data_IF_029594573967
#
_entry.id   IF_029594573967
#
_cell.length_a   1.000
_cell.length_b   1.000
_cell.length_c   1.000
_cell.angle_alpha   90.00
_cell.angle_beta   90.00
_cell.angle_gamma   90.00
#
_symmetry.space_group_name_H-M   'P 1'
#
loop_
_entity.id
_entity.type
_entity.pdbx_description
1 polymer ?
#
# COMPACT_ATOMS: atom_id res chain seq x y z
N UNK A 1 17.15 -17.52 -4.61
CA UNK A 1 15.64 -17.78 -4.81
C UNK A 1 15.38 -16.63 -4.05
N UNK A 2 14.50 -15.58 -4.29
CA UNK A 2 13.84 -14.57 -3.50
C UNK A 2 12.56 -15.13 -2.32
N UNK A 3 12.75 -15.11 -1.52
CA UNK A 3 11.59 -15.73 -0.87
C UNK A 3 10.03 -15.04 -1.03
N UNK A 4 9.10 -15.69 -0.61
CA UNK A 4 7.98 -15.16 -0.96
C UNK A 4 7.34 -14.68 0.42
N UNK A 5 6.56 -13.42 0.30
CA UNK A 5 6.63 -12.73 2.01
C UNK A 5 5.03 -13.23 1.98
N UNK A 6 4.03 -13.08 0.83
CA UNK A 6 2.70 -12.68 0.49
C UNK A 6 2.13 -13.52 -0.60
N UNK A 7 1.57 -14.51 -0.58
CA UNK A 7 1.04 -15.22 -1.73
C UNK A 7 -0.53 -15.42 -1.30
N UNK A 8 -1.81 -15.24 -2.08
CA UNK A 8 -3.09 -15.10 -2.37
C UNK A 8 -3.26 -16.40 -3.22
N UNK A 9 -4.32 -17.31 -2.57
CA UNK A 9 -4.98 -18.50 -3.66
C UNK A 9 -6.30 -18.01 -3.81
N UNK A 10 -7.24 -18.10 -5.01
CA UNK A 10 -8.22 -18.14 -5.46
C UNK A 10 -9.22 -17.12 -4.37
N UNK A 11 -8.86 -16.14 -3.84
CA UNK A 11 -9.35 -15.33 -2.73
C UNK A 11 -10.55 -14.53 -3.57
N UNK A 12 -11.45 -14.72 -2.89
CA UNK A 12 -13.30 -14.44 -3.53
C UNK A 12 -13.86 -13.11 -2.60
N UNK A 13 -14.48 -12.31 -3.30
CA UNK A 13 -15.29 -10.88 -2.27
C UNK A 13 -16.27 -10.98 -2.93
N UNK A 14 -17.85 -11.28 -2.23
CA UNK A 14 -19.22 -10.21 -3.15
C UNK A 14 -19.50 -9.62 -2.26
N UNK A 15 -19.89 -8.34 -2.54
CA UNK A 15 -20.99 -7.74 -1.95
C UNK A 15 -22.46 -7.57 -2.78
N UNK A 16 -23.44 -8.09 -1.59
CA UNK A 16 -24.76 -8.51 -2.32
C UNK A 16 -24.64 -9.37 -3.92
N UNK A 17 -24.90 -8.28 -4.76
CA UNK A 17 -24.93 -8.67 -5.97
C UNK A 17 -23.36 -8.45 -7.11
N UNK A 18 -22.56 -8.23 -6.76
CA UNK A 18 -21.34 -7.90 -7.23
C UNK A 18 -20.64 -8.78 -6.69
N UNK A 19 -20.06 -9.21 -7.88
CA UNK A 19 -18.53 -9.65 -7.32
C UNK A 19 -16.99 -9.08 -7.15
N UNK A 20 -16.50 -8.35 -6.11
CA UNK A 20 -15.81 -7.27 -6.54
C UNK A 20 -14.28 -8.26 -6.21
N UNK A 21 -14.09 -9.60 -6.07
CA UNK A 21 -12.97 -10.35 -6.22
C UNK A 21 -13.92 -12.14 -6.85
N UNK A 22 -12.76 -12.19 -7.86
CA UNK A 22 -13.41 -13.32 -8.21
C UNK A 22 -12.08 -14.57 -8.47
N UNK A 23 -11.57 -15.10 -7.81
CA UNK A 23 -10.25 -16.23 -7.69
C UNK A 23 -9.27 -15.56 -7.94
N UNK A 24 -8.73 -14.22 -7.19
CA UNK A 24 -7.72 -13.78 -7.28
C UNK A 24 -6.32 -14.65 -7.03
N UNK A 25 -5.51 -14.92 -7.22
CA UNK A 25 -4.17 -15.36 -6.88
C UNK A 25 -3.15 -14.71 -6.88
N UNK A 26 -1.91 -13.97 -6.44
CA UNK A 26 -0.68 -13.35 -6.71
C UNK A 26 -0.17 -13.25 -5.88
N UNK A 27 1.57 -13.31 -5.69
CA UNK A 27 2.74 -13.37 -4.85
C UNK A 27 3.22 -12.17 -5.15
N UNK A 28 3.54 -11.64 -3.95
CA UNK A 28 4.99 -10.94 -3.35
C UNK A 28 5.80 -11.28 -3.07
N UNK A 29 7.29 -10.90 -3.59
CA UNK A 29 8.58 -11.44 -3.56
C UNK A 29 8.63 -10.16 -2.42
N UNK A 30 9.68 -11.04 -1.32
CA UNK A 30 10.56 -9.72 -0.25
C UNK A 30 11.66 -9.15 -0.79
N UNK A 31 11.99 -8.36 -0.40
CA UNK A 31 12.49 -6.78 -1.19
C UNK A 31 12.00 -6.67 -2.22
N UNK A 32 11.02 -6.39 -2.82
CA UNK A 32 10.93 -5.92 -3.84
C UNK A 32 9.20 -5.58 -4.09
N UNK A 33 9.25 -4.31 -5.19
CA UNK A 33 8.09 -3.71 -5.32
C UNK A 33 7.07 -4.59 -6.40
N UNK A 34 5.84 -5.01 -6.09
CA UNK A 34 4.84 -5.84 -7.17
C UNK A 34 3.59 -4.59 -6.84
N UNK A 35 3.13 -4.16 -8.16
CA UNK A 35 2.38 -3.31 -8.39
C UNK A 35 1.02 -4.19 -9.32
N UNK A 36 -0.49 -3.99 -8.83
CA UNK A 36 -1.72 -4.44 -8.91
C UNK A 36 -2.33 -3.12 -9.48
N UNK A 37 -2.61 -3.11 -11.24
CA UNK A 37 -2.88 -2.15 -11.93
C UNK A 37 -4.18 -2.71 -12.36
N UNK A 38 -5.06 -1.39 -12.99
CA UNK A 38 -6.03 -1.82 -13.56
C UNK A 38 -7.35 -0.97 -13.07
N UNK A 39 -8.38 -0.37 -13.66
CA UNK A 39 -9.53 0.56 -13.98
C UNK A 39 -10.05 0.40 -12.41
N UNK A 40 -10.38 1.53 -12.02
CA UNK A 40 -11.70 2.14 -11.09
C UNK A 40 -12.49 0.85 -11.15
N UNK A 41 -12.99 0.31 -9.95
CA UNK A 41 -14.18 -0.27 -9.23
C UNK A 41 -13.48 -2.17 -10.07
N UNK A 42 -11.97 -2.40 -10.03
CA UNK A 42 -11.50 -3.94 -10.70
C UNK A 42 -11.00 -4.72 -9.42
N UNK A 43 -11.50 -3.83 -8.73
CA UNK A 43 -11.46 -4.79 -6.64
C UNK A 43 -9.78 -4.56 -5.86
N UNK A 44 -9.13 -3.64 -6.74
CA UNK A 44 -8.09 -3.60 -6.00
C UNK A 44 -7.94 -2.95 -4.34
N UNK A 45 -8.78 -1.95 -4.42
CA UNK A 45 -8.86 -1.78 -3.02
C UNK A 45 -9.83 -2.31 -1.99
N UNK A 46 -10.72 -3.41 -2.49
CA UNK A 46 -10.77 -5.01 -1.69
C UNK A 46 -9.47 -5.54 -1.65
N UNK A 47 -9.21 -6.36 -2.43
CA UNK A 47 -7.35 -6.82 -2.40
C UNK A 47 -6.82 -6.27 -0.96
N UNK A 48 -6.62 -4.69 -1.10
CA UNK A 48 -5.86 -4.12 -0.21
C UNK A 48 -6.41 -4.19 1.01
N UNK A 49 -7.88 -4.12 1.47
CA UNK A 49 -8.62 -4.45 2.56
C UNK A 49 -8.81 -5.40 3.07
N UNK A 50 -8.73 -7.18 2.50
CA UNK A 50 -8.54 -8.25 2.73
C UNK A 50 -6.71 -8.71 3.31
N UNK A 51 -6.10 -8.28 2.81
CA UNK A 51 -4.48 -8.23 3.09
C UNK A 51 -4.22 -7.45 4.44
N UNK A 52 -4.84 -6.40 4.77
CA UNK A 52 -4.70 -5.80 5.69
C UNK A 52 -5.45 -5.55 6.97
N UNK A 53 -6.81 -6.89 6.66
CA UNK A 53 -7.72 -7.17 7.46
C UNK A 53 -8.90 -6.96 8.30
N UNK A 54 -8.38 -5.63 7.48
CA UNK A 54 -10.09 -4.65 7.70
C UNK A 54 -11.54 -5.58 6.68
N UNK A 55 -11.17 -5.88 5.87
CA UNK A 55 -12.24 -7.01 5.18
C UNK A 55 -11.84 -8.31 5.40
N UNK A 56 -12.85 -9.30 5.77
CA UNK A 56 -12.65 -11.23 5.66
C UNK A 56 -13.00 -11.46 4.10
N UNK A 57 -12.26 -12.34 3.39
CA UNK A 57 -12.77 -12.55 2.14
C UNK A 57 -13.59 -13.98 2.53
N UNK A 58 -14.70 -14.31 1.30
CA UNK A 58 -15.70 -15.27 1.42
C UNK A 58 -15.33 -16.45 0.98
N UNK A 59 -13.97 -16.63 0.60
CA UNK A 59 -13.02 -18.00 0.08
C UNK A 59 -11.77 -17.65 -0.64
N UNK A 60 -10.86 -18.52 -0.44
CA UNK A 60 -9.61 -18.83 -0.42
C UNK A 60 -8.82 -18.66 0.45
N UNK A 61 -7.18 -18.75 0.32
CA UNK A 61 -6.56 -18.46 1.32
C UNK A 61 -5.11 -17.67 1.07
N UNK A 62 -4.44 -17.11 1.84
CA UNK A 62 -3.43 -16.18 2.02
C UNK A 62 -2.40 -17.22 2.90
N UNK A 63 -0.72 -16.67 2.40
CA UNK A 63 0.16 -17.40 3.37
C UNK A 63 0.82 -15.88 3.55
N UNK A 64 1.45 -15.68 4.98
CA UNK A 64 2.04 -14.95 5.19
C UNK A 64 3.36 -15.20 5.63
N UNK A 65 4.72 -15.15 5.30
CA UNK A 65 5.84 -15.33 5.77
C UNK A 65 6.11 -16.62 6.07
N UNK A 66 5.26 -17.88 5.06
CA UNK A 66 5.48 -18.91 5.17
C UNK A 66 4.60 -19.56 6.20
N UNK A 67 3.38 -18.80 7.09
CA UNK A 67 1.73 -19.34 7.64
C UNK A 67 1.01 -18.91 6.71
N UNK A 68 -0.35 -20.29 6.53
CA UNK A 68 -1.31 -19.72 5.95
C UNK A 68 -1.90 -19.18 7.09
N UNK A 69 -3.00 -18.74 6.46
CA UNK A 69 -3.98 -17.66 7.10
C UNK A 69 -5.40 -17.95 5.96
N UNK A 70 -6.47 -18.24 6.98
CA UNK A 70 -7.93 -18.48 5.86
C UNK A 70 -8.29 -16.92 5.99
N UNK A 71 -7.89 -16.13 6.78
CA UNK A 71 -8.02 -14.53 6.88
C UNK A 71 -7.24 -13.84 8.06
N UNK A 72 -7.26 -12.53 7.72
CA UNK A 72 -6.41 -11.77 8.98
C UNK A 72 -7.43 -10.92 9.65
N UNK A 73 -6.77 -10.64 10.32
CA UNK A 73 -7.51 -9.28 11.21
C UNK A 73 -6.35 -8.47 11.33
N UNK A 74 -6.85 -7.17 11.66
CA UNK A 74 -5.87 -6.09 11.50
C UNK A 74 -5.06 -6.46 12.39
N UNK A 75 -5.47 -6.70 13.50
CA UNK A 75 -4.31 -6.66 14.88
C UNK A 75 -3.03 -7.93 14.12
N UNK A 76 -3.46 -9.04 13.68
CA UNK A 76 -2.63 -10.45 13.08
C UNK A 76 -2.21 -9.90 11.63
N UNK A 77 -2.70 -9.16 10.77
CA UNK A 77 -1.54 -8.60 10.25
C UNK A 77 -0.46 -7.44 10.49
N UNK A 78 -0.88 -6.62 11.58
CA UNK A 78 -0.02 -5.76 11.84
C UNK A 78 1.00 -6.15 12.70
N UNK A 79 0.87 -7.67 13.24
CA UNK A 79 1.44 -8.29 14.39
C UNK A 79 2.77 -9.28 12.72
N UNK A 80 2.09 -9.75 11.85
CA UNK A 80 2.89 -9.99 10.82
C UNK A 80 3.68 -9.48 10.22
N UNK A 81 3.87 -8.08 10.50
CA UNK A 81 4.30 -6.67 9.54
C UNK A 81 3.77 -6.18 8.43
N UNK A 82 2.74 -6.62 8.13
CA UNK A 82 1.98 -5.97 7.27
C UNK A 82 1.35 -4.36 7.64
N UNK A 83 2.27 -3.23 6.97
CA UNK A 83 2.05 -1.94 7.42
C UNK A 83 0.76 -1.19 5.76
N UNK A 84 -0.15 -0.48 6.35
CA UNK A 84 -0.85 -0.15 4.79
C UNK A 84 -0.59 1.46 5.42
N UNK A 85 -1.06 1.65 4.01
CA UNK A 85 -1.54 3.37 3.27
C UNK A 85 -2.40 3.37 2.56
N UNK A 86 -3.78 3.82 3.23
CA UNK A 86 -4.54 3.52 1.73
C UNK A 86 -4.92 4.99 1.40
N UNK A 87 -5.84 5.09 0.20
CA UNK A 87 -5.84 6.35 -0.56
C UNK A 87 -6.60 7.72 0.11
N UNK A 88 -7.20 7.39 1.38
CA UNK A 88 -7.58 8.17 2.24
C UNK A 88 -7.17 7.66 3.43
N UNK A 89 -5.36 8.84 3.67
CA UNK A 89 -4.67 8.72 4.62
C UNK A 89 -5.34 8.55 5.55
N UNK A 90 -6.47 8.42 5.98
CA UNK A 90 -6.60 8.45 7.28
C UNK A 90 -6.04 9.25 8.56
N UNK A 91 -6.01 10.70 8.26
CA UNK A 91 -4.86 11.61 9.05
C UNK A 91 -6.03 13.15 9.65
N UNK A 92 -6.01 12.75 11.30
CA UNK A 92 -6.77 13.90 11.90
C UNK A 92 -6.39 15.33 11.27
N UNK A 93 -7.20 15.72 10.08
CA UNK A 93 -7.13 16.94 9.75
C UNK A 93 -6.67 18.30 11.02
N UNK A 94 -7.35 18.02 12.30
CA UNK A 94 -7.10 19.16 13.06
C UNK A 94 -5.56 19.08 14.43
N UNK A 95 -5.07 17.48 14.00
CA UNK A 95 -4.05 17.53 14.88
C UNK A 95 -2.81 17.42 13.75
N UNK A 96 -1.80 17.77 14.37
CA UNK A 96 -0.44 18.04 13.94
C UNK A 96 0.53 16.88 13.19
N UNK A 97 1.47 16.74 12.62
CA UNK A 97 2.11 15.35 12.67
C UNK A 97 2.51 14.72 13.43
N UNK A 98 2.82 15.00 14.42
CA UNK A 98 3.29 14.00 15.79
C UNK A 98 2.32 13.60 16.33
N UNK A 99 1.18 14.14 16.27
CA UNK A 99 0.09 13.84 16.80
C UNK A 99 -0.67 12.57 16.09
N UNK A 100 -0.71 13.03 14.25
CA UNK A 100 -0.82 12.21 13.41
C UNK A 100 0.12 10.59 13.20
N UNK A 101 1.56 11.06 13.70
CA UNK A 101 2.07 9.69 13.27
C UNK A 101 2.04 8.79 14.47
N UNK A 102 1.85 9.61 15.91
CA UNK A 102 1.47 8.52 17.24
C UNK A 102 0.09 7.94 17.34
N UNK A 103 -1.34 8.68 16.66
CA UNK A 103 -2.14 8.32 17.08
C UNK A 103 -3.05 6.63 17.03
N UNK A 104 -3.35 6.76 18.56
CA UNK A 104 -3.63 5.36 19.18
C UNK A 104 -2.32 4.52 19.24
N UNK A 105 -1.06 5.09 19.78
CA UNK A 105 0.17 4.52 19.67
C UNK A 105 1.25 5.80 20.69
N UNK A 106 0.71 6.18 21.47
CA UNK A 106 1.60 7.07 21.76
C UNK A 106 2.28 6.98 22.81
N UNK A 107 3.16 7.30 23.16
CA UNK A 107 4.40 7.43 23.92
C UNK A 107 4.23 8.10 25.55
N UNK A 108 4.01 7.48 26.24
CA UNK A 108 3.86 7.34 27.62
C UNK A 108 5.33 7.53 28.35
N UNK A 109 4.78 9.04 29.61
CA UNK A 109 5.55 8.65 30.52
C UNK A 109 4.65 8.64 31.90
N UNK A 110 4.69 7.69 32.67
CA UNK A 110 3.65 7.27 33.41
C UNK A 110 2.22 7.79 33.09
N UNK A 111 1.75 8.58 34.01
CA UNK A 111 -0.41 8.88 33.24
C UNK A 111 -0.25 10.14 32.08
N UNK A 112 1.54 10.38 31.66
CA UNK A 112 1.56 11.83 30.45
C UNK A 112 2.11 11.26 29.65
N UNK A 113 1.66 12.13 28.43
CA UNK A 113 2.15 12.01 27.11
C UNK A 113 3.64 12.30 27.14
N UNK A 114 4.68 11.21 26.28
CA UNK A 114 5.75 11.92 26.52
C UNK A 114 6.46 12.48 24.89
N UNK A 115 5.52 13.99 25.27
CA UNK A 115 5.22 14.89 23.56
C UNK A 115 6.67 14.59 23.08
N UNK A 116 8.35 15.23 24.33
CA UNK A 116 9.93 15.06 23.92
C UNK A 116 9.98 14.14 22.45
N UNK A 117 9.85 12.46 23.13
CA UNK A 117 10.02 11.44 22.87
C UNK A 117 9.45 11.03 21.65
N UNK A 118 7.56 12.03 21.13
CA UNK A 118 7.10 11.53 20.16
C UNK A 118 7.62 12.34 19.44
N UNK A 119 8.05 14.08 19.22
CA UNK A 119 8.58 14.87 18.44
C UNK A 119 10.09 14.41 17.80
N UNK A 120 11.14 14.03 18.44
CA UNK A 120 12.35 13.27 18.13
C UNK A 120 12.07 12.36 17.36
N UNK A 121 11.05 11.35 17.64
CA UNK A 121 11.15 10.11 16.70
C UNK A 121 10.32 10.41 15.66
N UNK A 122 9.12 11.18 15.51
CA UNK A 122 8.66 11.95 14.58
C UNK A 122 9.36 12.39 13.16
N UNK A 123 10.37 13.70 13.98
CA UNK A 123 11.41 14.28 12.81
C UNK A 123 12.46 13.11 12.94
N UNK A 124 13.00 12.27 13.28
CA UNK A 124 13.95 11.35 12.75
C UNK A 124 13.08 10.66 11.72
N UNK A 125 12.31 10.07 11.82
CA UNK A 125 11.04 9.45 10.34
C UNK A 125 11.42 10.22 9.31
N UNK A 126 10.72 11.47 9.19
CA UNK A 126 10.73 12.06 8.62
C UNK A 126 11.65 12.63 7.81
N UNK A 127 13.01 12.57 8.92
CA UNK A 127 14.13 12.92 7.75
C UNK A 127 14.64 11.08 7.30
N UNK A 128 14.25 10.38 7.85
CA UNK A 128 14.54 8.80 7.35
C UNK A 128 14.01 8.76 6.05
N UNK A 129 12.90 9.02 5.85
CA UNK A 129 11.76 8.87 4.50
C UNK A 129 12.49 10.31 3.43
N UNK A 130 13.09 11.35 4.30
CA UNK A 130 13.30 12.68 3.07
C UNK A 130 12.13 13.23 2.71
N UNK A 131 11.30 13.16 3.91
CA UNK A 131 10.18 14.44 3.61
C UNK A 131 10.37 15.19 4.87
N UNK A 132 10.25 16.62 3.67
CA UNK A 132 10.21 18.01 4.54
C UNK A 132 8.76 18.55 5.26
N UNK A 133 8.74 18.59 6.36
CA UNK A 133 7.75 19.55 6.96
C UNK A 133 8.11 20.31 7.85
N UNK A 134 7.77 21.58 7.23
CA UNK A 134 8.31 22.77 7.66
C UNK A 134 8.02 23.03 9.31
N UNK A 135 6.86 22.86 9.76
CA UNK A 135 6.82 22.94 11.24
C UNK A 135 5.57 21.49 11.19
N UNK A 136 6.29 20.82 12.47
CA UNK A 136 5.35 19.56 12.80
C UNK A 136 4.21 19.50 13.56
N UNK A 137 4.33 20.73 14.23
CA UNK A 137 3.40 21.32 14.99
C UNK A 137 2.22 21.90 14.52
N UNK A 138 2.08 22.50 13.14
CA UNK A 138 1.16 22.59 12.55
C UNK A 138 0.02 21.59 11.85
N UNK A 139 -1.19 22.14 11.94
CA UNK A 139 -2.03 20.93 11.78
C UNK A 139 -2.17 20.48 9.83
N UNK A 140 -2.19 19.12 10.14
CA UNK A 140 -1.54 18.09 8.52
C UNK A 140 -2.86 18.72 7.51
N UNK A 141 -3.66 19.29 8.04
CA UNK A 141 -4.81 19.82 6.41
C UNK A 141 -3.75 21.33 6.22
N UNK A 142 -2.81 22.07 6.60
CA UNK A 142 -1.91 23.13 5.75
C UNK A 142 -0.65 22.66 5.24
N UNK A 143 -0.93 21.06 4.92
CA UNK A 143 0.69 20.54 4.50
C UNK A 143 -0.31 20.34 3.00
N UNK A 144 0.76 19.92 2.15
CA UNK A 144 1.10 19.61 0.91
C UNK A 144 0.44 18.22 0.69
N UNK A 145 -0.06 17.76 -0.29
CA UNK A 145 -0.62 16.30 -0.97
C UNK A 145 0.54 15.09 -0.37
N UNK A 146 1.75 15.87 -0.68
CA UNK A 146 3.01 15.20 -0.39
C UNK A 146 3.70 14.90 0.57
N UNK A 147 3.41 16.12 1.39
CA UNK A 147 3.89 16.05 2.51
C UNK A 147 3.07 15.00 3.99
N UNK A 148 1.38 15.27 3.55
CA UNK A 148 0.43 14.34 4.04
C UNK A 148 0.87 12.79 3.94
N UNK A 149 0.94 12.45 2.77
CA UNK A 149 1.31 11.26 2.21
C UNK A 149 2.61 10.90 3.00
N UNK A 150 3.32 11.64 3.14
CA UNK A 150 4.77 11.15 3.89
C UNK A 150 4.06 11.19 5.49
N UNK A 151 3.64 12.17 6.01
CA UNK A 151 3.30 11.61 7.47
C UNK A 151 2.54 10.34 7.12
N UNK A 152 1.76 9.69 6.69
CA UNK A 152 1.08 8.55 6.72
C UNK A 152 1.53 7.65 6.30
N UNK A 153 2.67 7.51 5.58
CA UNK A 153 3.95 6.73 5.18
C UNK A 153 4.99 6.81 6.36
N UNK A 154 5.24 7.61 7.31
CA UNK A 154 5.82 7.52 8.80
C UNK A 154 5.42 7.45 9.71
N UNK A 155 3.72 7.09 9.93
CA UNK A 155 3.05 6.84 10.86
C UNK A 155 3.14 5.23 10.45
N UNK A 156 3.13 4.45 9.36
CA UNK A 156 3.33 3.07 8.90
C UNK A 156 4.06 2.62 9.82
N UNK A 157 5.73 3.46 8.75
CA UNK A 157 7.00 2.77 9.61
C UNK A 157 7.45 3.05 10.90
N UNK A 158 6.71 3.74 11.46
CA UNK A 158 7.10 3.66 13.17
C UNK A 158 7.23 2.89 13.79
N UNK A 159 6.33 1.71 13.27
CA UNK A 159 6.66 0.03 13.95
C UNK A 159 7.26 -0.81 12.75
N UNK A 160 8.01 -1.60 13.16
CA UNK A 160 9.15 -2.69 12.32
C UNK A 160 7.50 -3.19 11.40
N UNK A 161 7.90 -3.16 10.17
CA UNK A 161 7.11 -3.86 8.91
C UNK A 161 7.84 -4.48 7.99
N UNK A 162 7.01 -5.63 7.44
CA UNK A 162 8.23 -6.43 6.38
C UNK A 162 7.57 -6.39 4.88
N UNK A 163 5.83 -5.86 5.26
CA UNK A 163 5.21 -5.81 3.87
C UNK A 163 4.44 -4.21 4.01
N UNK A 164 4.62 -3.22 3.04
CA UNK A 164 4.11 -2.08 3.11
C UNK A 164 3.02 -1.98 1.77
N UNK A 165 2.03 -1.91 2.50
CA UNK A 165 0.88 -2.08 1.59
C UNK A 165 0.39 -0.38 1.14
N UNK A 166 -0.04 -0.40 0.03
CA UNK A 166 -0.02 0.66 -0.55
C UNK A 166 -0.96 1.22 -1.45
N UNK A 167 -2.08 1.89 -1.37
CA UNK A 167 -3.47 2.04 -2.26
C UNK A 167 -3.52 3.52 -2.56
N UNK A 168 -3.26 3.75 -4.06
CA UNK A 168 -3.20 4.58 -5.02
C UNK A 168 -2.24 5.83 -4.27
N UNK A 169 -0.92 5.49 -4.23
CA UNK A 169 0.00 6.27 -3.15
C UNK A 169 0.28 8.08 -3.83
N UNK A 170 -0.40 8.33 -4.83
CA UNK A 170 -0.23 9.16 -5.84
C UNK A 170 -1.45 9.79 -6.18
N UNK A 171 -2.32 9.15 -5.92
CA UNK A 171 -3.43 9.90 -6.23
C UNK A 171 -3.67 11.50 -5.48
N UNK A 172 -3.96 12.47 -6.47
CA UNK A 172 -4.64 13.50 -6.34
C UNK A 172 -3.08 14.20 -6.09
N UNK A 173 -2.20 14.16 -6.19
CA UNK A 173 -0.45 15.16 -6.24
C UNK A 173 -0.51 15.52 -7.42
N UNK A 174 0.37 16.62 -7.51
CA UNK A 174 0.79 17.00 -8.56
C UNK A 174 2.07 16.30 -8.97
N UNK A 175 2.00 16.54 -10.67
CA UNK A 175 3.72 15.65 -11.10
C UNK A 175 4.88 15.92 -9.89
N UNK A 176 5.71 16.81 -9.51
CA UNK A 176 6.44 17.01 -8.94
C UNK A 176 6.13 16.02 -7.04
N UNK A 177 5.13 16.01 -6.73
CA UNK A 177 4.79 15.71 -5.59
C UNK A 177 5.03 14.15 -5.88
N UNK A 178 3.94 14.04 -6.86
CA UNK A 178 4.40 12.43 -6.71
C UNK A 178 5.49 11.57 -7.59
N UNK A 179 6.41 12.25 -7.92
CA UNK A 179 7.66 12.15 -8.47
C UNK A 179 8.65 11.63 -7.20
N UNK A 180 8.29 12.66 -6.41
CA UNK A 180 9.44 12.67 -4.79
C UNK A 180 8.42 10.94 -4.40
N UNK A 181 7.14 10.96 -4.11
CA UNK A 181 6.62 9.95 -3.34
C UNK A 181 7.06 8.59 -3.96
N UNK A 182 7.29 8.43 -5.58
CA UNK A 182 7.96 7.22 -5.78
C UNK A 182 9.65 7.33 -5.83
N UNK A 183 10.00 8.39 -5.83
CA UNK A 183 11.38 8.39 -5.18
C UNK A 183 11.85 7.57 -3.82
N UNK A 184 11.07 8.10 -3.30
CA UNK A 184 10.60 7.34 -1.49
C UNK A 184 10.17 6.17 -1.57
N UNK A 185 9.47 5.32 -2.58
CA UNK A 185 8.95 4.10 -2.52
C UNK A 185 10.08 3.15 -3.16
N UNK A 186 11.26 4.09 -3.96
CA UNK A 186 12.55 3.10 -4.46
C UNK A 186 12.78 2.98 -3.25
N UNK A 187 13.84 4.55 -2.59
CA UNK A 187 14.47 4.08 -1.60
C UNK A 187 14.25 3.35 -0.44
N UNK A 188 12.86 2.75 -0.17
CA UNK A 188 12.43 2.09 0.51
C UNK A 188 12.52 0.41 0.26
N UNK A 189 12.58 0.67 -0.94
CA UNK A 189 12.75 -0.96 -1.45
C UNK A 189 13.96 -1.05 -1.74
N UNK A 190 15.36 -0.24 -1.74
CA UNK A 190 16.50 -0.25 -1.90
C UNK A 190 17.29 -0.86 -0.46
N UNK A 191 16.16 -0.15 0.59
CA UNK A 191 17.07 -0.40 1.96
C UNK A 191 16.48 -2.35 2.15
N UNK A 192 15.22 -2.76 1.49
CA UNK A 192 14.90 -4.17 1.53
C UNK A 192 13.28 -4.24 2.19
N UNK A 193 12.78 -2.99 2.09
CA UNK A 193 11.50 -2.74 2.47
C UNK A 193 10.35 -3.26 1.03
N UNK A 194 9.91 -4.83 1.24
CA UNK A 194 8.88 -5.24 0.52
C UNK A 194 7.34 -4.19 0.40
N UNK A 195 6.84 -4.66 -0.80
CA UNK A 195 5.81 -3.49 -1.24
C UNK A 195 4.58 -3.95 -2.20
N UNK A 196 3.73 -3.86 -1.99
CA UNK A 196 2.43 -3.87 -2.63
C UNK A 196 1.48 -2.70 -2.97
N UNK A 197 1.54 -2.29 -4.18
CA UNK A 197 1.41 -0.92 -4.72
C UNK A 197 0.06 -0.95 -5.28
N UNK A 198 -1.15 -0.25 -5.87
CA UNK A 198 -2.10 -0.17 -6.02
C UNK A 198 -1.64 1.05 -6.36
N UNK A 199 -2.42 0.84 -8.26
CA UNK A 199 -2.39 2.29 -8.76
C UNK A 199 -3.22 1.74 -10.07
N UNK A 200 -3.99 2.91 -10.40
CA UNK A 200 -4.94 2.77 -11.90
C UNK A 200 -3.74 3.50 -12.89
N UNK A 201 -2.49 3.95 -12.74
CA UNK A 201 -1.69 4.93 -14.07
C UNK A 201 -0.46 3.94 -13.81
N UNK A 202 -0.51 2.70 -14.58
CA UNK A 202 0.10 1.55 -14.81
C UNK A 202 1.61 3.00 -15.71
N UNK A 203 1.88 3.67 -15.74
CA UNK A 203 3.07 4.51 -16.75
C UNK A 203 3.92 4.78 -15.13
N UNK A 204 3.09 5.29 -14.19
CA UNK A 204 3.95 5.64 -13.14
C UNK A 204 4.70 4.70 -12.35
N UNK A 205 3.46 3.53 -12.44
CA UNK A 205 4.12 2.42 -11.68
C UNK A 205 4.69 1.42 -11.61
N UNK A 206 5.40 1.38 -13.44
CA UNK A 206 5.95 0.60 -14.53
C UNK A 206 7.81 0.91 -13.96
N UNK A 207 8.04 2.71 -13.90
CA UNK A 207 9.13 2.86 -13.40
C UNK A 207 9.60 2.39 -12.07
N UNK A 208 8.70 1.69 -11.30
CA UNK A 208 8.91 1.30 -10.25
C UNK A 208 8.88 -0.05 -9.79
N UNK A 209 8.05 -0.50 -10.47
CA UNK A 209 7.63 -2.21 -9.93
C UNK A 209 8.91 -3.24 -10.42
N UNK A 210 9.03 -4.07 -9.79
CA UNK A 210 9.75 -5.29 -10.39
C UNK A 210 9.01 -6.44 -11.13
N UNK A 211 7.59 -6.08 -10.33
CA UNK A 211 6.51 -6.97 -10.85
C UNK A 211 5.18 -6.61 -11.39
N UNK A 212 4.17 -6.39 -12.05
CA UNK A 212 2.86 -5.78 -12.20
C UNK A 212 1.79 -6.98 -12.38
N UNK A 213 0.90 -7.23 -11.97
CA UNK A 213 -0.20 -7.78 -12.01
C UNK A 213 -1.36 -6.85 -12.62
N UNK A 214 -2.02 -7.29 -13.71
CA UNK A 214 -2.96 -6.48 -14.07
C UNK A 214 -4.71 -7.27 -13.65
N UNK A 215 -5.48 -5.93 -13.23
CA UNK A 215 -6.69 -6.61 -12.55
C UNK A 215 -7.51 -5.97 -13.04
N UNK A 216 -8.87 -7.30 -13.68
CA UNK A 216 -9.93 -6.25 -14.36
C UNK A 216 -10.53 -7.18 -14.00
N UNK A 217 -12.32 -6.74 -13.42
CA UNK A 217 -13.63 -7.03 -13.06
C UNK A 217 -13.55 -8.26 -11.91
N UNK A 218 -12.69 -8.16 -11.16
CA UNK A 218 -12.17 -8.57 -9.76
C UNK A 218 -11.49 -9.98 -10.07
N UNK A 219 -10.45 -9.82 -11.51
CA UNK A 219 -9.77 -10.94 -11.58
C UNK A 219 -8.05 -10.85 -11.76
N UNK A 220 -7.25 -11.29 -11.85
CA UNK A 220 -6.13 -10.75 -12.24
C UNK A 220 -5.93 -11.08 -13.67
N UNK A 221 -5.98 -10.53 -14.76
CA UNK A 221 -5.90 -10.86 -16.41
C UNK A 221 -4.49 -11.50 -17.17
N UNK A 222 -3.21 -10.72 -16.26
CA UNK A 222 -1.88 -10.73 -16.79
C UNK A 222 -0.80 -11.00 -15.65
N UNK A 223 0.27 -11.20 -15.12
CA UNK A 223 1.34 -10.85 -14.61
C UNK A 223 2.55 -10.82 -15.36
N UNK A 224 3.75 -9.79 -14.87
CA UNK A 224 4.96 -9.92 -15.93
C UNK A 224 5.75 -9.23 -15.11
N UNK A 225 7.30 -9.52 -15.10
CA UNK A 225 7.97 -9.06 -14.54
C UNK A 225 8.52 -7.67 -15.60
N UNK A 226 8.27 -6.62 -14.75
CA UNK A 226 9.03 -5.27 -15.81
C UNK A 226 9.91 -5.45 -16.53
N UNK A 227 10.98 -6.24 -15.92
CA UNK A 227 12.09 -6.25 -17.63
C UNK A 227 12.20 -6.88 -18.34
N UNK A 228 10.99 -8.22 -18.38
CA UNK A 228 10.41 -9.12 -19.89
C UNK A 228 9.07 -8.39 -20.16
N UNK A 229 8.34 -7.38 -19.96
CA UNK A 229 7.38 -7.06 -20.73
C UNK A 229 7.15 -5.43 -20.88
N UNK A 230 6.09 -4.91 -21.74
CA UNK A 230 6.25 -3.32 -22.05
C UNK A 230 4.94 -2.70 -21.44
N UNK A 231 5.02 -1.20 -21.41
CA UNK A 231 3.60 -0.44 -20.82
C UNK A 231 2.27 -0.76 -21.41
N UNK A 232 2.47 -1.11 -22.82
CA UNK A 232 1.95 -1.14 -24.06
C UNK A 232 1.19 -2.72 -23.90
N UNK A 233 1.84 -3.46 -23.85
CA UNK A 233 1.79 -4.89 -23.81
C UNK A 233 1.16 -4.95 -22.83
N UNK A 234 1.02 -4.94 -21.19
CA UNK A 234 0.23 -4.62 -20.34
C UNK A 234 -1.24 -3.71 -19.92
N UNK A 235 -1.05 -2.44 -20.93
CA UNK A 235 -2.36 -1.89 -21.01
C UNK A 235 -2.80 -2.69 -21.47
N UNK A 236 -3.00 -3.69 -22.97
CA UNK A 236 -3.54 -4.12 -23.58
C UNK A 236 -4.76 -5.40 -22.99
N UNK A 237 -3.93 -5.79 -21.80
CA UNK A 237 -4.91 -6.65 -20.74
C UNK A 237 -5.67 -5.55 -20.03
N UNK A 238 -5.46 -4.37 -19.97
CA UNK A 238 -6.79 -3.33 -19.49
C UNK A 238 -7.72 -3.00 -20.41
N UNK A 239 -7.56 -2.70 -21.44
CA UNK A 239 -8.46 -2.28 -22.76
C UNK A 239 -9.05 -3.32 -23.35
N UNK A 240 -8.59 -4.44 -23.91
CA UNK A 240 -9.41 -5.39 -24.04
C UNK A 240 -10.83 -5.62 -23.42
N UNK A 241 -11.81 -4.97 -24.02
CA UNK A 241 -12.88 -5.78 -23.95
C UNK A 241 -13.52 -6.47 -24.77
N UNK A 242 -13.99 -7.57 -24.35
CA UNK A 242 -14.94 -8.21 -25.14
C UNK A 242 -15.03 -8.24 -26.55
N UNK A 243 -14.41 -8.73 -27.75
CA UNK A 243 -14.56 -9.05 -28.88
C UNK A 243 -15.12 -10.83 -28.72
N UNK A 244 -15.36 -11.40 -27.82
CA UNK A 244 -15.48 -12.83 -27.59
C UNK A 244 -16.89 -12.88 -26.56
N UNK A 245 -17.88 -12.32 -27.18
CA UNK A 245 -19.19 -12.51 -26.90
C UNK A 245 -20.26 -12.18 -28.37
N UNK A 246 -20.34 -13.07 -29.09
CA UNK A 246 -21.45 -13.05 -30.28
C UNK A 246 -21.36 -14.07 -30.73
#
# INVERSE_FOLDING_TARGET
MSDIILSVKDITKHFRHIRALDGVSAEVREGSITAIVGDNGSGKSTLIKILSGTLRPDGGSMTVCGAEHPFLTVQRAMELGIRTVYQDLSLDNCKNSVENIFLGDELMHGPFLDRRSMRLEAERLLNDIRVNVPDLFEPVRNLSGGQRQGVAIARALRRPGRLLLLDEPTAAMGIHESHRTMGLLKELRDRGMTQLIISHNLHQVFDLADYIYVMRSGRIMAGAATQSTSPDELRSFILHREEEAL
#
